data_IF_522156607282
#
_entry.id   IF_522156607282
#
_cell.length_a   1.000
_cell.length_b   1.000
_cell.length_c   1.000
_cell.angle_alpha   90.00
_cell.angle_beta   90.00
_cell.angle_gamma   90.00
#
_symmetry.space_group_name_H-M   'P 1'
#
loop_
_entity.id
_entity.type
_entity.pdbx_description
1 polymer ?
#
# COMPACT_ATOMS: atom_id res chain seq x y z
N UNK A 1 -22.48 -0.34 -2.82
CA UNK A 1 -21.99 0.69 -1.74
C UNK A 1 -23.15 1.97 -1.66
N UNK A 2 -23.18 3.14 -2.84
CA UNK A 2 -24.33 4.03 -2.45
C UNK A 2 -25.40 3.78 -2.07
N UNK A 3 -26.18 3.00 -2.93
CA UNK A 3 -27.69 2.33 -2.90
C UNK A 3 -27.94 1.77 -1.60
N UNK A 4 -27.06 1.19 -0.85
CA UNK A 4 -26.84 0.55 0.48
C UNK A 4 -26.44 1.51 1.37
N UNK A 5 -26.34 2.38 1.08
CA UNK A 5 -26.42 3.07 2.76
C UNK A 5 -24.56 2.84 3.01
N UNK A 6 -23.40 2.47 2.53
CA UNK A 6 -22.06 2.09 3.04
C UNK A 6 -21.09 3.43 2.70
N UNK A 7 -21.30 4.11 1.91
CA UNK A 7 -20.63 5.40 1.73
C UNK A 7 -21.02 6.65 1.29
N UNK A 8 -20.59 7.53 1.23
CA UNK A 8 -21.05 9.03 0.82
C UNK A 8 -20.05 9.94 0.50
N UNK A 9 -20.22 10.10 -1.07
CA UNK A 9 -19.43 11.38 -1.57
C UNK A 9 -19.48 12.61 -0.65
N UNK A 10 -18.07 13.02 -0.17
CA UNK A 10 -17.73 14.20 0.08
C UNK A 10 -17.40 15.20 -0.89
N UNK A 11 -16.54 14.68 -1.67
CA UNK A 11 -16.02 15.45 -2.93
C UNK A 11 -15.24 14.51 -4.00
N UNK A 12 -14.64 14.98 -4.94
CA UNK A 12 -14.28 13.90 -5.91
C UNK A 12 -13.24 13.06 -5.38
N UNK A 13 -13.13 12.10 -5.25
CA UNK A 13 -12.01 10.89 -4.71
C UNK A 13 -11.89 10.87 -3.23
N UNK A 14 -13.21 11.89 -2.56
CA UNK A 14 -13.05 11.79 -1.13
C UNK A 14 -14.67 11.01 -0.38
N UNK A 15 -14.45 10.07 0.48
CA UNK A 15 -15.57 9.71 0.53
C UNK A 15 -15.43 8.99 2.05
N UNK A 16 -16.86 9.83 2.94
CA UNK A 16 -17.39 9.17 4.01
C UNK A 16 -17.75 7.87 3.77
N UNK A 17 -17.22 6.80 4.85
CA UNK A 17 -17.64 5.23 5.07
C UNK A 17 -18.80 5.36 6.61
N UNK A 18 -19.93 5.44 5.79
CA UNK A 18 -20.70 5.41 6.81
C UNK A 18 -21.33 4.06 7.92
N UNK A 19 -22.18 4.13 8.80
CA UNK A 19 -21.91 3.01 9.78
C UNK A 19 -21.71 1.66 9.08
N UNK A 20 -22.52 1.04 8.23
CA UNK A 20 -22.51 0.11 7.22
C UNK A 20 -21.16 -0.53 6.81
N UNK A 21 -20.71 0.60 5.60
CA UNK A 21 -19.41 0.48 5.23
C UNK A 21 -18.32 0.57 6.28
N UNK A 22 -17.92 1.28 7.71
CA UNK A 22 -17.07 1.26 8.34
C UNK A 22 -17.06 -0.32 9.33
N UNK A 23 -18.27 -0.80 9.60
CA UNK A 23 -18.22 -2.00 9.99
C UNK A 23 -17.74 -3.01 8.80
N UNK A 24 -18.11 -2.99 7.82
CA UNK A 24 -17.44 -4.05 6.74
C UNK A 24 -16.01 -3.56 6.71
N UNK A 25 -15.17 -2.39 6.40
CA UNK A 25 -13.95 -1.74 6.05
C UNK A 25 -13.29 -2.42 7.90
N UNK A 26 -13.80 -2.42 9.00
CA UNK A 26 -12.95 -3.28 10.39
C UNK A 26 -13.03 -4.42 10.21
N UNK A 27 -14.15 -5.48 9.63
CA UNK A 27 -13.28 -6.55 9.41
C UNK A 27 -12.93 -6.67 8.10
N UNK A 28 -12.42 -6.35 7.11
CA UNK A 28 -11.45 -6.38 6.43
C UNK A 28 -10.26 -5.99 6.61
N UNK A 29 -9.85 -4.88 7.79
CA UNK A 29 -8.48 -4.69 8.17
C UNK A 29 -8.11 -5.67 9.47
N UNK A 30 -9.06 -6.22 10.30
CA UNK A 30 -9.13 -6.92 11.15
C UNK A 30 -8.44 -8.57 10.44
N UNK A 31 -8.77 -9.01 9.20
CA UNK A 31 -8.38 -10.03 8.48
C UNK A 31 -6.71 -9.65 8.12
N UNK A 32 -6.60 -8.55 7.73
CA UNK A 32 -5.36 -8.39 6.87
C UNK A 32 -4.08 -8.29 8.23
N UNK A 33 -4.78 -7.59 9.22
CA UNK A 33 -4.10 -7.26 10.91
C UNK A 33 -3.46 -8.77 11.04
N UNK A 34 -5.00 -9.54 11.44
CA UNK A 34 -4.16 -11.08 11.83
C UNK A 34 -3.32 -11.63 10.99
N UNK A 35 -3.31 -11.80 9.72
CA UNK A 35 -2.52 -12.42 8.68
C UNK A 35 -1.04 -11.77 8.87
N UNK A 36 -0.74 -10.66 8.63
CA UNK A 36 0.33 -9.55 9.00
C UNK A 36 0.96 -10.16 10.10
N UNK A 37 0.12 -10.49 11.12
CA UNK A 37 0.50 -10.80 12.62
C UNK A 37 0.91 -12.53 12.89
N UNK A 38 0.47 -12.93 12.06
CA UNK A 38 0.82 -14.23 11.76
C UNK A 38 2.40 -14.40 10.96
N UNK A 39 2.46 -13.73 10.23
CA UNK A 39 3.92 -13.88 9.42
C UNK A 39 4.81 -13.19 9.99
N UNK A 40 4.59 -12.96 11.44
CA UNK A 40 6.08 -12.34 11.80
C UNK A 40 6.29 -10.56 11.53
N UNK A 41 5.36 -10.20 10.88
CA UNK A 41 5.17 -8.65 10.53
C UNK A 41 4.77 -8.00 11.93
N UNK A 42 5.17 -6.34 11.86
CA UNK A 42 4.86 -5.75 13.65
C UNK A 42 4.27 -4.56 13.02
N UNK A 43 3.20 -4.01 13.30
CA UNK A 43 2.51 -3.52 13.41
C UNK A 43 3.07 -1.79 14.04
N UNK A 44 3.06 -0.75 13.19
CA UNK A 44 3.37 0.21 13.47
C UNK A 44 2.29 1.54 13.41
N UNK A 45 2.68 3.03 13.18
CA UNK A 45 1.80 4.18 12.90
C UNK A 45 2.66 4.90 12.66
N UNK A 46 2.98 5.22 11.08
CA UNK A 46 3.13 6.48 10.61
C UNK A 46 2.50 7.81 10.57
N UNK A 47 2.80 9.05 10.55
CA UNK A 47 1.93 10.03 10.35
C UNK A 47 2.11 10.32 8.87
N UNK A 48 0.79 10.78 8.56
CA UNK A 48 0.34 11.23 7.12
C UNK A 48 0.62 12.27 6.54
N UNK A 49 1.58 13.13 7.34
CA UNK A 49 1.82 14.35 7.37
C UNK A 49 3.69 14.18 7.35
N UNK A 50 4.51 14.28 6.43
CA UNK A 50 6.20 14.30 5.86
C UNK A 50 6.33 15.52 5.72
N UNK A 51 7.73 15.50 6.04
CA UNK A 51 8.82 16.42 5.79
C UNK A 51 9.16 16.37 3.92
N UNK A 52 8.80 17.60 2.93
CA UNK A 52 8.90 17.47 1.96
C UNK A 52 10.60 16.76 1.24
N UNK A 53 11.53 17.11 2.57
CA UNK A 53 13.05 16.97 2.46
C UNK A 53 13.39 15.59 2.20
N UNK A 54 12.32 14.52 2.91
CA UNK A 54 12.75 13.18 2.71
C UNK A 54 12.87 12.43 1.18
N UNK A 55 11.25 13.11 0.71
CA UNK A 55 11.10 12.57 -0.54
C UNK A 55 12.06 13.62 -1.60
N UNK A 56 12.69 14.37 -0.97
CA UNK A 56 13.84 15.18 -2.16
C UNK A 56 14.80 14.77 -1.88
N UNK A 57 15.30 13.89 -0.80
CA UNK A 57 16.30 12.99 -0.53
C UNK A 57 16.42 11.55 -1.19
N UNK A 58 15.16 11.11 -1.49
CA UNK A 58 15.00 10.49 -2.06
C UNK A 58 15.13 9.85 -3.61
N UNK A 59 15.21 11.42 -4.06
CA UNK A 59 14.61 11.55 -5.35
C UNK A 59 13.30 11.57 -6.33
N UNK A 60 12.66 11.26 -5.42
CA UNK A 60 11.14 10.57 -5.90
C UNK A 60 10.09 11.71 -5.96
N UNK A 61 10.24 13.13 -6.01
CA UNK A 61 9.78 14.39 -5.64
C UNK A 61 9.29 14.48 -7.75
N UNK A 62 9.92 13.87 -8.54
CA UNK A 62 9.74 14.24 -9.71
C UNK A 62 8.84 12.75 -10.14
N UNK A 63 9.13 12.06 -9.50
CA UNK A 63 8.41 10.30 -9.80
C UNK A 63 6.79 10.74 -9.33
N UNK A 64 6.56 11.15 -8.54
CA UNK A 64 5.16 11.64 -7.92
C UNK A 64 4.62 12.86 -8.69
N UNK A 65 5.39 13.38 -9.61
CA UNK A 65 4.19 15.08 -10.11
C UNK A 65 3.75 15.56 -9.36
N UNK A 66 2.52 15.65 -10.23
CA UNK A 66 1.22 16.55 -9.43
C UNK A 66 0.50 15.30 -9.10
N UNK A 67 0.52 13.93 -8.46
CA UNK A 67 0.33 13.25 -7.18
C UNK A 67 -0.09 13.47 -6.13
N UNK A 68 1.82 14.34 -6.37
CA UNK A 68 2.16 14.68 -4.58
C UNK A 68 1.41 15.44 -4.01
N UNK A 69 0.90 15.30 -3.07
CA UNK A 69 -0.07 16.53 -2.16
C UNK A 69 1.12 17.47 -1.27
N UNK A 70 1.02 18.59 -2.27
CA UNK A 70 1.84 19.32 -1.12
C UNK A 70 1.44 20.69 -0.29
N UNK A 71 2.02 21.19 1.17
CA UNK A 71 1.56 21.52 1.82
C UNK A 71 2.46 22.68 2.34
N UNK A 72 2.07 23.66 2.06
CA UNK A 72 3.04 24.68 3.43
C UNK A 72 2.29 24.75 4.56
N UNK A 73 3.09 24.42 5.48
CA UNK A 73 2.83 24.95 7.37
C UNK A 73 2.74 26.35 7.43
N UNK A 74 2.18 26.99 8.43
CA UNK A 74 1.63 28.22 9.12
C UNK A 74 3.30 29.42 9.38
N UNK A 75 4.00 28.35 9.52
CA UNK A 75 5.49 28.47 9.54
C UNK A 75 6.23 28.34 8.04
N UNK A 76 5.66 28.34 6.89
CA UNK A 76 6.52 28.22 5.78
C UNK A 76 6.86 27.07 5.08
N UNK A 77 6.85 25.74 6.70
CA UNK A 77 7.68 24.70 5.57
C UNK A 77 7.25 23.65 5.12
N UNK A 78 7.45 23.47 4.19
CA UNK A 78 7.02 22.57 3.06
C UNK A 78 7.28 20.92 3.48
N UNK A 79 5.93 20.48 3.36
CA UNK A 79 5.26 18.98 3.57
C UNK A 79 4.56 18.96 2.59
N UNK A 80 4.60 16.93 2.90
CA UNK A 80 3.38 16.47 1.53
C UNK A 80 2.55 15.76 2.63
N UNK A 81 1.13 15.66 2.04
CA UNK A 81 0.73 14.44 2.69
C UNK A 81 0.98 12.83 1.83
N UNK A 82 1.31 11.92 2.48
CA UNK A 82 2.24 10.93 2.13
C UNK A 82 0.94 10.06 0.99
N UNK A 83 1.54 10.10 0.37
CA UNK A 83 1.30 8.86 -0.89
C UNK A 83 1.41 7.40 -0.49
N UNK A 84 2.14 7.33 0.02
CA UNK A 84 3.43 5.54 0.21
C UNK A 84 4.65 6.41 1.66
N UNK A 85 5.08 5.30 2.30
CA UNK A 85 5.73 5.68 3.22
C UNK A 85 7.21 4.99 3.26
N UNK A 86 8.18 4.63 1.93
CA UNK A 86 9.53 4.49 1.55
C UNK A 86 10.14 5.19 2.38
N UNK A 87 10.34 6.34 2.27
CA UNK A 87 11.35 7.31 3.03
C UNK A 87 10.92 7.17 4.92
N UNK A 88 9.96 7.36 5.21
CA UNK A 88 9.69 7.44 6.43
C UNK A 88 9.94 6.33 7.34
N UNK A 89 9.50 5.29 6.58
CA UNK A 89 9.95 3.96 7.41
C UNK A 89 11.82 3.82 7.30
N UNK A 90 12.22 4.54 5.65
CA UNK A 90 13.61 4.18 5.90
C UNK A 90 14.40 5.05 7.04
N UNK A 91 14.10 6.59 7.18
CA UNK A 91 14.63 7.17 8.32
C UNK A 91 14.16 6.72 9.70
N UNK A 92 13.40 6.11 9.96
CA UNK A 92 12.77 5.41 11.25
C UNK A 92 14.17 4.13 11.33
N UNK A 93 13.65 3.32 10.91
CA UNK A 93 15.00 2.32 10.61
C UNK A 93 16.69 3.04 10.51
N UNK A 94 17.20 3.66 10.05
CA UNK A 94 18.12 4.12 10.12
C UNK A 94 18.80 4.78 11.50
N UNK A 95 17.61 5.31 12.47
CA UNK A 95 17.84 5.59 13.44
C UNK A 95 17.63 4.65 14.68
N UNK A 96 16.82 3.39 14.68
CA UNK A 96 16.66 2.55 15.76
C UNK A 96 17.26 0.81 15.19
N UNK A 97 17.74 0.53 13.80
CA UNK A 97 18.64 -0.53 13.83
C UNK A 97 19.86 -0.28 13.50
N UNK A 98 21.02 -0.70 14.39
CA UNK A 98 22.36 -0.59 14.52
C UNK A 98 23.12 -2.03 14.40
N UNK A 99 22.32 -3.03 14.27
CA UNK A 99 22.80 -4.32 14.54
C UNK A 99 21.96 -5.28 13.52
N UNK A 100 22.91 -6.50 12.84
CA UNK A 100 22.22 -7.28 11.86
C UNK A 100 21.03 -8.26 12.72
N UNK A 101 21.70 -8.42 13.78
CA UNK A 101 20.91 -8.83 14.83
C UNK A 101 19.31 -8.78 15.45
N UNK A 102 19.23 -7.67 14.99
CA UNK A 102 17.83 -7.28 14.73
C UNK A 102 16.93 -7.54 13.47
N UNK A 103 17.63 -8.20 12.79
CA UNK A 103 17.44 -8.28 10.86
C UNK A 103 17.21 -9.96 11.19
N UNK A 104 16.04 -10.49 10.47
CA UNK A 104 15.20 -9.76 9.46
C UNK A 104 14.15 -9.05 9.81
N UNK A 105 13.50 -7.71 9.29
CA UNK A 105 12.87 -6.97 10.05
C UNK A 105 11.45 -7.14 9.24
N UNK A 106 10.15 -7.02 9.41
CA UNK A 106 9.16 -6.59 8.59
C UNK A 106 8.03 -5.61 9.05
N UNK A 107 7.84 -4.49 9.12
CA UNK A 107 7.41 -3.48 9.78
C UNK A 107 6.37 -3.36 9.02
N UNK A 108 4.84 -2.91 9.53
CA UNK A 108 3.38 -2.92 8.47
C UNK A 108 2.92 -1.87 9.25
N UNK A 109 1.50 -0.83 8.16
CA UNK A 109 0.92 -0.60 8.87
C UNK A 109 -0.14 -0.35 8.28
N UNK A 110 -1.68 -0.08 8.56
CA UNK A 110 -3.05 0.24 7.99
C UNK A 110 -3.26 1.99 8.55
N UNK A 111 -3.05 2.60 7.38
CA UNK A 111 -2.87 4.29 7.38
C UNK A 111 -3.69 5.12 6.30
N UNK A 112 -4.23 6.02 6.18
CA UNK A 112 -4.70 7.08 5.51
C UNK A 112 -3.44 7.60 4.34
N UNK A 113 -3.82 6.48 2.74
CA UNK A 113 -2.51 7.53 2.01
C UNK A 113 -3.50 8.47 1.14
N UNK A 114 -2.73 9.72 0.63
CA UNK A 114 -3.35 10.57 -0.70
C UNK A 114 -2.41 10.74 -1.68
N UNK A 115 -3.54 11.02 -2.70
CA UNK A 115 -2.87 10.43 -3.96
C UNK A 115 -3.47 12.00 -4.91
N UNK A 116 -3.22 12.65 -5.33
CA UNK A 116 -4.12 13.76 -5.98
C UNK A 116 -4.61 13.42 -7.23
N UNK A 117 -5.11 12.57 -7.62
CA UNK A 117 -5.83 11.41 -8.65
C UNK A 117 -6.21 12.82 -9.71
N UNK A 118 -5.87 12.80 -11.06
CA UNK A 118 -6.27 13.77 -12.01
C UNK A 118 -7.79 13.50 -12.17
N UNK A 119 -8.45 12.27 -12.71
CA UNK A 119 -9.84 11.62 -12.53
C UNK A 119 -10.22 10.67 -11.73
N UNK A 120 -10.71 10.87 -10.58
CA UNK A 120 -10.92 9.96 -9.34
C UNK A 120 -12.38 9.52 -9.76
N UNK A 121 -12.47 8.06 -10.00
CA UNK A 121 -13.77 7.50 -10.96
C UNK A 121 -13.97 5.99 -9.65
N UNK A 122 -14.83 5.19 -9.88
CA UNK A 122 -15.17 3.86 -9.48
C UNK A 122 -15.20 4.31 -8.33
N UNK A 123 -15.86 4.79 -7.62
CA UNK A 123 -15.52 5.02 -5.71
C UNK A 123 -14.90 4.95 -5.22
N UNK A 124 -14.82 4.11 -4.53
CA UNK A 124 -13.52 3.89 -3.71
C UNK A 124 -12.51 3.07 -4.49
N UNK A 125 -12.30 2.63 -5.49
CA UNK A 125 -11.36 1.96 -6.09
C UNK A 125 -10.04 2.96 -6.70
N UNK A 126 -11.19 3.93 -7.16
CA UNK A 126 -9.65 5.17 -7.38
C UNK A 126 -10.46 6.28 -7.07
N UNK A 127 -9.57 6.43 -5.81
CA UNK A 127 -9.81 7.60 -5.16
C UNK A 127 -8.91 8.90 -4.53
N UNK A 128 -8.72 9.91 -4.11
CA UNK A 128 -7.99 10.69 -3.79
C UNK A 128 -7.31 10.35 -2.33
N UNK A 129 -8.17 10.28 -1.44
CA UNK A 129 -8.04 9.48 0.22
C UNK A 129 -8.46 7.93 0.16
N UNK A 130 -7.69 7.28 0.38
CA UNK A 130 -8.13 5.63 0.30
C UNK A 130 -7.23 4.86 1.63
N UNK A 131 -7.67 3.98 1.69
CA UNK A 131 -6.82 3.43 2.97
C UNK A 131 -6.13 2.09 2.61
N UNK A 132 -4.50 2.49 3.15
CA UNK A 132 -3.61 1.20 2.69
C UNK A 132 -3.31 0.61 4.01
N UNK A 133 -3.15 -0.96 3.63
CA UNK A 133 -2.16 -1.73 3.94
C UNK A 133 -0.86 -1.38 3.55
N UNK A 134 0.56 -1.05 4.18
CA UNK A 134 1.84 -1.31 3.35
C UNK A 134 2.43 -1.37 4.28
N UNK A 135 3.32 -2.62 4.11
CA UNK A 135 4.75 -3.43 5.01
C UNK A 135 5.90 -2.95 4.28
N UNK A 136 7.11 -3.22 4.49
CA UNK A 136 8.38 -2.88 4.34
C UNK A 136 9.45 -3.91 4.94
N UNK A 137 10.08 -4.70 4.25
CA UNK A 137 10.59 -5.54 4.97
C UNK A 137 12.39 -5.02 4.85
N UNK A 138 12.93 -5.14 5.97
CA UNK A 138 14.74 -4.82 5.64
C UNK A 138 15.62 -6.09 6.18
N UNK A 139 16.25 -6.50 5.47
CA UNK A 139 17.10 -7.64 5.19
C UNK A 139 18.52 -7.34 5.09
N UNK A 140 19.13 -8.09 5.48
CA UNK A 140 21.10 -8.04 5.73
C UNK A 140 21.47 -8.24 4.16
N UNK A 141 21.11 -9.70 2.77
CA UNK A 141 21.01 -9.96 1.93
C UNK A 141 19.87 -10.15 1.12
N UNK A 142 20.66 -10.67 -0.23
CA UNK A 142 19.01 -10.99 -0.92
C UNK A 142 17.90 -12.56 -0.53
N UNK A 143 18.79 -13.15 -0.08
CA UNK A 143 18.50 -14.27 0.22
C UNK A 143 17.44 -14.36 1.34
N UNK A 144 17.58 -12.69 2.02
CA UNK A 144 16.89 -12.62 3.09
C UNK A 144 15.38 -11.81 2.96
N UNK A 145 16.01 -11.21 1.76
CA UNK A 145 15.38 -10.42 1.01
C UNK A 145 13.55 -11.40 0.22
N UNK A 146 14.54 -12.93 -0.35
CA UNK A 146 13.41 -13.52 -0.79
C UNK A 146 12.71 -14.23 -0.12
N UNK A 147 13.47 -14.46 0.97
CA UNK A 147 12.46 -15.39 2.06
C UNK A 147 11.18 -13.93 2.59
N UNK A 148 11.27 -12.89 3.22
CA UNK A 148 10.45 -11.93 3.34
C UNK A 148 9.55 -11.63 2.72
N UNK A 149 10.08 -11.64 0.96
CA UNK A 149 9.13 -11.53 0.05
C UNK A 149 7.83 -12.55 -0.17
N UNK A 150 9.01 -13.87 -0.20
CA UNK A 150 7.58 -14.92 -0.21
C UNK A 150 7.15 -15.07 0.72
N UNK A 151 7.23 -14.98 2.25
CA UNK A 151 6.59 -14.93 2.90
C UNK A 151 5.23 -13.72 3.10
N UNK A 152 5.34 -12.56 2.35
CA UNK A 152 4.62 -11.43 1.86
C UNK A 152 3.73 -11.93 0.57
N UNK A 153 4.19 -12.43 -0.20
CA UNK A 153 3.56 -13.27 -1.31
C UNK A 153 2.13 -14.37 -0.28
N UNK A 154 2.68 -15.18 0.08
CA UNK A 154 2.26 -16.48 1.24
C UNK A 154 1.01 -15.52 2.03
N UNK A 155 1.10 -14.53 2.62
CA UNK A 155 0.36 -13.92 3.59
C UNK A 155 -0.44 -13.27 2.76
N UNK A 156 -0.30 -12.16 1.52
CA UNK A 156 -1.39 -11.82 0.54
C UNK A 156 -2.22 -12.63 0.38
N UNK A 157 -1.80 -14.15 -0.17
CA UNK A 157 -2.53 -15.00 -0.89
C UNK A 157 -4.03 -15.32 0.02
N UNK A 158 -3.26 -15.69 1.58
CA UNK A 158 -3.57 -15.85 2.65
C UNK A 158 -5.26 -15.33 2.88
N UNK A 159 -4.91 -13.88 2.52
CA UNK A 159 -5.55 -12.60 3.40
C UNK A 159 -7.15 -12.44 1.91
N UNK A 160 -6.38 -12.94 0.65
CA UNK A 160 -7.53 -12.45 0.08
C UNK A 160 -8.27 -14.14 -0.12
N UNK A 161 -7.51 -15.09 0.24
CA UNK A 161 -8.51 -16.29 0.53
C UNK A 161 -9.85 -16.58 1.32
N UNK A 162 -9.13 -15.74 2.48
CA UNK A 162 -10.02 -15.09 4.20
C UNK A 162 -11.20 -14.59 3.75
N UNK A 163 -10.74 -13.13 2.37
CA UNK A 163 -11.74 -12.36 2.41
C UNK A 163 -12.66 -13.46 1.26
N UNK A 164 -12.22 -14.54 0.40
CA UNK A 164 -13.18 -14.66 -0.57
C UNK A 164 -13.14 -14.66 -1.61
N UNK A 165 -12.08 -13.73 -2.26
CA UNK A 165 -11.99 -13.32 -3.46
C UNK A 165 -11.38 -14.42 -4.43
N UNK A 166 -12.09 -14.42 -5.71
CA UNK A 166 -10.84 -15.39 -6.48
C UNK A 166 -9.96 -14.09 -7.03
N UNK A 167 -8.76 -14.21 -7.32
CA UNK A 167 -7.28 -13.58 -7.13
C UNK A 167 -6.15 -14.30 -7.93
N UNK A 168 -5.52 -13.19 -8.43
CA UNK A 168 -4.64 -14.34 -9.47
C UNK A 168 -3.32 -13.13 -8.67
N UNK A 169 -2.35 -13.74 -8.65
CA UNK A 169 -0.97 -13.18 -8.53
C UNK A 169 -0.02 -12.98 -9.66
N UNK A 170 0.09 -11.87 -10.27
CA UNK A 170 0.58 -11.81 -11.93
C UNK A 170 1.62 -11.06 -11.51
N UNK A 171 3.19 -11.01 -12.18
CA UNK A 171 4.04 -10.39 -12.72
C UNK A 171 3.74 -8.95 -13.01
N UNK A 172 4.33 -8.16 -12.46
CA UNK A 172 4.27 -6.91 -12.60
C UNK A 172 5.52 -5.37 -13.43
N UNK A 173 5.17 -4.56 -13.56
CA UNK A 173 6.03 -3.81 -12.94
C UNK A 173 6.84 -3.32 -12.30
N UNK A 174 7.82 -2.62 -11.55
CA UNK A 174 7.99 -2.32 -10.53
C UNK A 174 7.57 -0.93 -10.16
N UNK A 175 7.80 -0.27 -11.43
CA UNK A 175 7.40 1.40 -11.58
C UNK A 175 8.16 2.23 -10.78
N UNK A 176 7.36 3.75 -10.36
CA UNK A 176 7.98 4.18 -9.35
C UNK A 176 9.05 4.24 -8.21
N UNK A 177 8.57 2.65 -7.63
CA UNK A 177 9.02 2.37 -6.39
C UNK A 177 10.10 1.08 -6.77
N UNK A 178 10.51 0.95 -8.21
CA UNK A 178 12.66 0.65 -8.37
C UNK A 178 12.25 -1.26 -7.83
N UNK A 179 12.91 -1.81 -8.79
CA UNK A 179 12.73 -3.27 -8.34
C UNK A 179 13.14 -4.21 -9.19
N UNK A 180 13.70 -5.51 -9.21
CA UNK A 180 13.31 -6.18 -10.01
C UNK A 180 11.84 -7.48 -10.02
N UNK A 181 11.88 -7.26 -9.42
CA UNK A 181 10.44 -8.34 -9.05
C UNK A 181 9.30 -7.82 -8.41
N UNK A 182 8.48 -8.13 -9.01
CA UNK A 182 6.89 -7.63 -8.91
C UNK A 182 5.73 -8.02 -8.68
N UNK A 183 5.02 -8.53 -7.98
CA UNK A 183 3.64 -9.56 -8.50
C UNK A 183 2.31 -8.53 -7.69
N UNK A 184 1.44 -8.51 -8.70
CA UNK A 184 0.32 -7.54 -8.54
C UNK A 184 -0.95 -9.03 -8.41
N UNK A 185 -1.51 -8.40 -7.36
CA UNK A 185 -2.49 -9.54 -6.44
C UNK A 185 -3.48 -9.01 -7.85
N UNK A 186 -4.60 -9.25 -8.61
CA UNK A 186 -5.69 -9.17 -9.41
C UNK A 186 -6.91 -9.78 -9.39
N UNK A 187 -7.93 -9.48 -9.04
CA UNK A 187 -9.00 -9.71 -9.06
C UNK A 187 -9.94 -10.06 -10.68
N UNK A 188 -10.35 -10.99 -11.31
CA UNK A 188 -10.49 -10.86 -12.75
C UNK A 188 -12.29 -10.34 -12.87
N UNK A 189 -11.86 -9.31 -13.34
CA UNK A 189 -13.49 -8.16 -13.64
C UNK A 189 -13.28 -7.64 -15.38
N UNK A 190 -14.58 -7.86 -15.31
CA UNK A 190 -14.86 -6.75 -16.83
C UNK A 190 -15.04 -5.92 -16.65
N UNK A 191 -15.13 -5.00 -15.49
CA UNK A 191 -14.33 -3.51 -15.34
C UNK A 191 -13.28 -3.14 -14.62
N UNK A 192 -12.25 -4.26 -15.23
CA UNK A 192 -10.92 -3.78 -14.69
C UNK A 192 -9.93 -3.02 -15.47
N UNK A 193 -9.73 -1.71 -14.76
CA UNK A 193 -8.63 -0.88 -15.24
C UNK A 193 -7.05 -2.18 -15.97
N UNK A 194 -7.00 -2.90 -15.72
CA UNK A 194 -5.75 -3.95 -15.90
C UNK A 194 -6.01 -4.89 -16.95
N UNK A 195 -5.24 -5.27 -17.92
CA UNK A 195 -4.96 -6.26 -18.13
C UNK A 195 -4.18 -7.55 -18.43
N UNK A 196 -4.50 -8.39 -17.77
CA UNK A 196 -4.09 -9.66 -17.28
C UNK A 196 -3.72 -10.50 -18.95
N UNK A 197 -2.03 -10.75 -18.92
CA UNK A 197 -2.06 -12.06 -19.73
C UNK A 197 -1.86 -13.34 -18.83
N UNK A 198 -2.64 -14.46 -19.11
CA UNK A 198 -2.55 -15.84 -18.67
C UNK A 198 -2.24 -16.55 -19.64
N UNK A 199 -1.02 -17.82 -19.41
CA UNK A 199 -0.72 -18.57 -20.37
C UNK A 199 -1.82 -19.81 -20.11
N UNK A 200 -2.45 -20.05 -21.45
CA UNK A 200 -3.67 -21.52 -21.40
C UNK A 200 -2.82 -22.83 -21.21
N UNK A 201 -1.36 -22.69 -21.16
CA UNK A 201 -0.55 -24.41 -21.44
C UNK A 201 0.68 -24.19 -19.80
N UNK A 202 0.57 -23.16 -19.25
CA UNK A 202 1.48 -23.62 -17.84
C UNK A 202 0.97 -22.19 -16.97
N UNK A 203 1.32 -21.82 -15.77
CA UNK A 203 0.94 -21.07 -14.53
C UNK A 203 1.48 -19.59 -14.50
N UNK A 204 1.84 -19.35 -16.26
CA UNK A 204 2.54 -17.83 -16.18
C UNK A 204 1.26 -17.26 -15.97
N UNK A 205 1.57 -15.94 -15.67
CA UNK A 205 0.28 -14.30 -15.65
C UNK A 205 0.97 -13.35 -15.33
N UNK A 206 1.16 -12.55 -16.08
CA UNK A 206 1.43 -11.04 -16.60
C UNK A 206 0.46 -10.10 -16.95
#
# INVERSE_FOLDING_TARGET
MIRSGMIRKLSAGVYTYLPLGTRILNKVINIIREEMDKSGAIELFMPALQPLALIELSGRIDAFGDDLLRIKDRHKRDIALSPTHEEVITDLIKNEVSSYKQLPLILYQIQTKFRDEARPRFGVLRSKEFLMKDAYSFDIDIDGLNNSYQKMYDTYCRIFERCKLDFLAVEADSGAMGGDVSHEFMIPNENGEDVIVKCRSCDYSA
#
